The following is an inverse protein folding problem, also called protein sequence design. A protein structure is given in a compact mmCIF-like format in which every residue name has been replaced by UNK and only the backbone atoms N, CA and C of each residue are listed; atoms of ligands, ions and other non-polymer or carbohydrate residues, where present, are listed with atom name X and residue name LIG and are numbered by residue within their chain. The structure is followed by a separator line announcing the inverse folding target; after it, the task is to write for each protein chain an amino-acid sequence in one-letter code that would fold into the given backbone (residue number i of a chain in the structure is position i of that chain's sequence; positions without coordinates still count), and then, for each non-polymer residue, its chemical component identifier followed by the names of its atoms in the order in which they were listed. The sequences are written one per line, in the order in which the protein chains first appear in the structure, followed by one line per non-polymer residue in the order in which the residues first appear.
data_IF_049909772455
#
_entry.id   IF_049909772455
#
_cell.length_a   1.000
_cell.length_b   1.000
_cell.length_c   1.000
_cell.angle_alpha   90.00
_cell.angle_beta   90.00
_cell.angle_gamma   90.00
#
_symmetry.space_group_name_H-M   'P 1'
#
loop_
_entity.id
_entity.type
_entity.pdbx_description
1 polymer ?
#
# COMPACT_ATOMS: atom_id res chain seq x y z
N UNK A 1 13.20 -0.22 7.00
CA UNK A 1 12.66 -0.76 7.47
C UNK A 1 10.88 -0.78 7.13
N UNK A 2 10.32 -1.90 7.80
CA UNK A 2 8.77 -2.12 7.56
C UNK A 2 7.93 -2.76 8.25
N UNK A 3 6.80 -2.49 7.55
CA UNK A 3 6.00 -3.33 8.47
C UNK A 3 4.48 -4.01 7.50
N UNK A 4 4.18 -4.83 7.78
CA UNK A 4 3.00 -5.66 7.47
C UNK A 4 1.97 -5.61 8.35
N UNK A 5 0.95 -5.40 8.42
CA UNK A 5 -0.24 -5.43 9.46
C UNK A 5 -1.45 -5.37 8.76
N UNK A 6 -2.54 -6.02 9.42
CA UNK A 6 -4.18 -6.08 9.17
C UNK A 6 -4.16 -4.73 8.52
N UNK A 7 -5.20 -4.96 7.81
CA UNK A 7 -6.05 -3.74 7.15
C UNK A 7 -6.63 -3.09 8.51
N UNK A 8 -6.36 -2.16 8.62
CA UNK A 8 -7.34 -1.05 9.75
C UNK A 8 -8.51 -0.77 9.50
N UNK A 9 -9.35 -1.55 9.38
CA UNK A 9 -10.60 -0.68 8.74
C UNK A 9 -10.78 -0.16 9.87
N UNK A 10 -11.64 0.19 10.90
CA UNK A 10 -12.10 1.74 11.74
C UNK A 10 -11.04 2.80 11.28
N UNK A 11 -9.83 2.94 11.36
CA UNK A 11 -9.47 4.24 11.15
C UNK A 11 -9.67 4.37 9.09
N UNK A 12 -9.59 3.87 8.73
CA UNK A 12 -9.91 3.91 6.78
C UNK A 12 -11.65 4.56 7.06
N UNK A 13 -12.28 3.50 7.66
CA UNK A 13 -13.39 4.18 7.46
C UNK A 13 -14.10 5.48 8.12
N UNK A 14 -12.98 6.28 9.33
CA UNK A 14 -13.07 7.16 9.13
C UNK A 14 -12.19 8.53 8.99
N UNK A 15 -10.83 8.01 8.40
CA UNK A 15 -10.22 8.71 7.69
C UNK A 15 -10.86 9.05 5.87
N UNK A 16 -11.68 8.17 5.38
CA UNK A 16 -12.03 8.62 4.07
C UNK A 16 -13.19 9.23 4.03
N UNK A 17 -13.27 9.69 2.66
CA UNK A 17 -14.40 10.98 2.79
C UNK A 17 -15.74 9.66 1.55
N UNK A 18 -15.13 8.71 1.53
CA UNK A 18 -16.28 7.70 0.86
C UNK A 18 -17.13 6.15 1.93
N UNK A 19 -17.45 5.94 1.84
CA UNK A 19 -18.44 4.69 1.98
C UNK A 19 -17.66 3.51 1.60
N UNK A 20 -16.81 2.63 2.62
CA UNK A 20 -16.18 1.40 2.55
C UNK A 20 -17.26 0.39 2.56
N UNK A 21 -17.27 -0.75 1.49
CA UNK A 21 -17.94 -1.92 1.91
C UNK A 21 -17.66 -2.98 3.14
N UNK A 22 -18.14 -4.12 3.40
CA UNK A 22 -17.55 -4.68 4.74
C UNK A 22 -16.19 -4.69 4.13
N UNK A 23 -15.35 -5.32 5.81
CA UNK A 23 -14.42 -6.02 5.42
C UNK A 23 -14.21 -7.14 4.54
N UNK A 24 -12.75 -7.05 3.76
CA UNK A 24 -12.99 -8.66 2.94
C UNK A 24 -13.63 -8.38 1.72
N UNK A 25 -14.85 -7.24 1.50
CA UNK A 25 -15.35 -7.17 0.27
C UNK A 25 -14.43 -5.93 -0.54
N UNK A 26 -13.42 -5.15 0.28
CA UNK A 26 -12.51 -4.10 -0.48
C UNK A 26 -11.36 -4.41 -0.31
N UNK A 27 -10.22 -4.00 -0.98
CA UNK A 27 -8.62 -4.28 -0.44
C UNK A 27 -7.40 -2.47 -1.19
N UNK A 28 -6.74 -2.75 -0.67
CA UNK A 28 -5.76 -1.83 0.07
C UNK A 28 -4.67 -1.88 -0.90
N UNK A 29 -4.39 -1.11 -2.21
CA UNK A 29 -3.13 -1.62 -2.68
C UNK A 29 -2.36 -0.22 -1.90
N UNK A 30 -1.58 -0.36 -1.95
CA UNK A 30 -0.43 0.24 -1.67
C UNK A 30 0.93 0.81 -3.08
N UNK A 31 0.65 1.64 -3.27
CA UNK A 31 1.39 2.51 -4.68
C UNK A 31 2.40 3.11 -4.24
N UNK A 32 3.87 2.97 -4.94
CA UNK A 32 4.67 3.80 -5.10
C UNK A 32 5.03 4.30 -6.66
N UNK A 33 4.63 5.96 -6.98
CA UNK A 33 4.71 6.40 -8.21
C UNK A 33 3.88 6.59 -8.96
N UNK A 34 3.78 6.34 -9.82
CA UNK A 34 2.60 6.07 -10.84
C UNK A 34 1.61 7.64 -10.88
N UNK A 35 2.87 9.02 -10.97
CA UNK A 35 1.70 10.16 -10.71
C UNK A 35 1.06 10.57 -11.94
N UNK A 36 1.14 9.87 -12.86
CA UNK A 36 0.59 10.10 -13.98
C UNK A 36 -0.20 9.18 -15.11
N UNK A 37 -0.31 7.81 -14.14
CA UNK A 37 -0.60 6.44 -14.61
C UNK A 37 -2.10 6.34 -14.22
N UNK A 38 -2.78 6.68 -13.63
CA UNK A 38 -4.20 6.43 -12.92
C UNK A 38 -5.17 6.19 -13.61
N UNK A 39 -5.13 6.56 -15.00
CA UNK A 39 -6.06 6.04 -15.65
C UNK A 39 -5.99 4.75 -16.39
N UNK A 40 -4.60 4.25 -16.71
CA UNK A 40 -4.09 2.84 -16.97
C UNK A 40 -3.78 1.86 -16.30
N UNK A 41 -4.39 2.58 -14.48
CA UNK A 41 -4.78 1.34 -13.67
C UNK A 41 -5.90 1.12 -13.35
N UNK A 42 -6.48 2.31 -13.45
CA UNK A 42 -7.63 2.27 -13.64
C UNK A 42 -8.44 1.33 -14.91
N UNK A 43 -8.12 1.62 -15.67
CA UNK A 43 -8.28 0.50 -16.79
C UNK A 43 -7.97 -1.36 -16.36
N UNK A 44 -6.73 -1.33 -15.84
CA UNK A 44 -6.05 -2.77 -15.34
C UNK A 44 -6.83 -3.22 -14.50
N UNK A 45 -7.55 -2.31 -13.80
CA UNK A 45 -8.12 -2.79 -12.10
C UNK A 45 -10.04 -3.00 -13.30
N UNK A 46 -10.58 -2.38 -13.76
CA UNK A 46 -11.40 -2.80 -13.79
C UNK A 46 -11.86 -4.18 -15.46
N UNK A 47 -10.61 -4.18 -15.84
CA UNK A 47 -10.97 -5.33 -16.88
C UNK A 47 -10.45 -6.75 -16.43
N UNK A 48 -10.43 -6.68 -14.89
CA UNK A 48 -9.80 -7.91 -14.01
C UNK A 48 -11.30 -8.05 -12.98
N UNK A 49 -12.13 -6.93 -12.83
CA UNK A 49 -13.33 -7.13 -12.65
C UNK A 49 -14.27 -6.52 -11.00
N UNK A 50 -11.91 -5.57 -10.96
CA UNK A 50 -12.15 -4.60 -9.72
C UNK A 50 -12.86 -3.08 -10.20
N UNK A 51 -12.91 -2.72 -8.81
CA UNK A 51 -13.43 -1.18 -8.92
C UNK A 51 -13.20 -0.49 -8.10
N UNK A 52 -12.47 0.72 -8.64
CA UNK A 52 -11.73 2.03 -7.75
C UNK A 52 -12.58 2.80 -7.33
N UNK A 53 -12.43 2.44 -5.64
CA UNK A 53 -13.43 3.02 -4.69
C UNK A 53 -12.72 4.95 -4.52
N UNK A 54 -11.63 4.76 -4.29
CA UNK A 54 -10.90 5.81 -3.83
C UNK A 54 -9.80 5.81 -4.08
N UNK A 55 -8.84 6.98 -4.14
CA UNK A 55 -6.97 7.78 -4.29
C UNK A 55 -7.44 8.14 -3.12
N UNK A 56 -6.37 7.25 -2.23
CA UNK A 56 -5.59 8.37 -0.76
C UNK A 56 -4.10 8.56 -1.20
N UNK A 57 -3.60 10.26 -0.92
CA UNK A 57 -2.55 10.02 -0.51
C UNK A 57 -1.83 9.92 0.54
N UNK A 58 -0.94 8.71 0.98
CA UNK A 58 -0.44 8.58 2.48
C UNK A 58 0.10 9.83 2.81
N UNK A 59 -0.44 10.55 4.13
CA UNK A 59 0.50 11.52 4.80
C UNK A 59 2.01 11.35 5.57
N UNK A 60 2.80 11.66 5.17
CA UNK A 60 4.06 11.41 5.22
C UNK A 60 5.15 12.74 5.62
N UNK A 61 6.05 12.70 6.60
CA UNK A 61 6.84 13.37 7.17
C UNK A 61 8.30 13.10 6.24
N UNK A 62 8.35 14.09 5.55
CA UNK A 62 9.82 13.45 4.65
C UNK A 62 11.24 14.00 5.44
N UNK A 63 10.80 14.91 6.77
CA UNK A 63 12.09 15.26 7.64
C UNK A 63 12.36 14.17 8.18
N UNK A 64 11.12 12.92 8.29
CA UNK A 64 12.22 11.86 9.68
C UNK A 64 12.91 11.25 8.85
N UNK A 65 12.95 11.36 8.12
CA UNK A 65 14.00 10.59 7.08
C UNK A 65 15.55 10.63 6.77
N UNK A 66 16.60 10.47 6.03
CA UNK A 66 17.56 10.67 5.87
C UNK A 66 17.68 11.50 4.61
N UNK A 67 18.77 12.27 3.86
CA UNK A 67 18.62 13.16 2.76
C UNK A 67 18.17 12.33 1.63
N UNK A 68 19.43 11.11 1.89
CA UNK A 68 19.27 10.12 0.40
C UNK A 68 18.10 9.33 -0.05
N UNK A 69 17.33 8.97 1.39
CA UNK A 69 15.94 8.37 1.13
C UNK A 69 14.92 9.39 0.93
N UNK A 70 14.94 10.49 1.04
CA UNK A 70 14.03 11.99 1.06
C UNK A 70 14.15 11.88 -0.69
N UNK A 71 15.48 12.31 -1.00
CA UNK A 71 15.42 12.52 -2.64
C UNK A 71 15.31 11.69 -3.22
N UNK A 72 14.98 10.30 -2.97
CA UNK A 72 14.69 9.19 -3.85
C UNK A 72 13.15 8.87 -3.36
N UNK A 73 12.34 9.12 -2.47
CA UNK A 73 11.55 9.08 -1.97
C UNK A 73 9.91 9.10 -3.16
N UNK A 74 9.27 7.79 -3.31
CA UNK A 74 8.35 8.10 -4.20
C UNK A 74 7.36 9.14 -3.94
N UNK A 75 5.99 9.39 -4.72
CA UNK A 75 4.66 9.42 -3.99
C UNK A 75 4.10 8.03 -3.50
N UNK A 76 3.70 8.24 -2.81
CA UNK A 76 2.61 7.46 -1.83
C UNK A 76 1.34 7.50 -1.55
N UNK A 77 0.97 6.24 -2.31
CA UNK A 77 -0.56 6.34 -2.89
C UNK A 77 -1.25 4.68 -1.77
N UNK A 78 -2.48 5.14 -1.69
CA UNK A 78 -3.33 3.88 -1.01
C UNK A 78 -4.31 4.01 -2.57
N UNK A 79 -4.93 2.70 -3.25
CA UNK A 79 -5.97 2.82 -4.11
C UNK A 79 -6.80 1.39 -3.37
N UNK A 80 -7.90 1.93 -2.93
CA UNK A 80 -9.18 1.39 -2.61
C UNK A 80 -10.35 0.25 -3.81
N UNK A 81 -9.27 -0.71 -3.61
CA UNK A 81 -10.35 -1.72 -4.74
C UNK A 81 -11.80 -2.09 -3.99
N UNK A 82 -12.97 -2.11 -4.60
CA UNK A 82 -14.27 -2.98 -4.65
C UNK A 82 -13.90 -3.92 -5.03
N UNK A 83 -14.21 -4.72 -3.96
CA UNK A 83 -14.78 -6.37 -4.46
C UNK A 83 -15.67 -7.41 -4.39
N UNK A 84 -17.14 -6.55 -4.28
CA UNK A 84 -18.43 -6.53 -3.86
C UNK A 84 -18.99 -8.09 -4.98
N UNK A 85 -18.21 -7.90 -6.26
CA UNK A 85 -18.90 -8.99 -7.41
C UNK A 85 -17.86 -9.96 -7.54
N UNK A 86 -17.07 -10.26 -6.65
CA UNK A 86 -16.01 -11.48 -6.20
C UNK A 86 -17.35 -12.40 -5.60
N UNK A 87 -17.49 -13.82 -5.33
CA UNK A 87 -17.93 -15.10 -4.67
C UNK A 87 -17.41 -14.80 -3.31
N UNK A 88 -16.16 -15.00 -3.14
CA UNK A 88 -15.61 -15.05 -1.74
C UNK A 88 -14.59 -14.34 -1.79
N UNK A 89 -13.58 -14.27 -0.35
CA UNK A 89 -12.59 -12.97 -0.61
C UNK A 89 -11.26 -13.34 -0.89
N UNK A 90 -11.45 -15.17 -1.22
CA UNK A 90 -9.96 -15.84 -1.54
C UNK A 90 -10.21 -15.72 -3.64
N UNK A 91 -11.10 -16.00 -3.89
CA UNK A 91 -11.30 -15.12 -5.53
C UNK A 91 -11.15 -13.75 -5.58
N UNK A 92 -11.49 -12.74 -4.68
CA UNK A 92 -11.07 -11.70 -4.98
C UNK A 92 -9.31 -11.58 -4.62
N UNK A 93 -9.04 -11.91 -3.50
CA UNK A 93 -7.54 -12.32 -3.30
C UNK A 93 -6.78 -12.37 -4.47
N UNK A 94 -7.08 -13.37 -5.24
CA UNK A 94 -6.70 -13.98 -6.50
C UNK A 94 -6.62 -13.44 -7.08
N UNK A 95 -7.54 -12.31 -7.53
CA UNK A 95 -7.63 -11.50 -9.12
C UNK A 95 -7.00 -9.90 -8.51
N UNK A 96 -7.10 -9.67 -7.14
CA UNK A 96 -5.98 -8.76 -7.08
C UNK A 96 -4.29 -9.00 -7.08
N UNK A 97 -4.18 -10.48 -7.17
CA UNK A 97 -2.55 -10.82 -6.89
C UNK A 97 -2.67 -10.25 -8.26
N UNK A 98 -3.31 -10.88 -10.02
CA UNK A 98 -3.05 -10.81 -11.16
C UNK A 98 -3.14 -9.08 -11.31
N UNK A 99 -4.31 -8.31 -10.58
CA UNK A 99 -4.17 -7.39 -11.29
C UNK A 99 -2.76 -6.09 -10.62
N UNK A 100 -2.25 -6.43 -9.22
CA UNK A 100 -0.78 -6.21 -9.45
C UNK A 100 0.36 -6.52 -10.25
N UNK A 101 0.19 -7.58 -10.66
CA UNK A 101 1.35 -8.41 -11.84
C UNK A 101 0.74 -7.39 -13.17
N UNK A 102 -0.31 -7.25 -13.26
CA UNK A 102 -0.40 -6.75 -14.80
C UNK A 102 -0.12 -5.58 -14.79
N UNK A 103 -0.29 -4.85 -13.53
CA UNK A 103 0.00 -3.04 -13.38
C UNK A 103 1.50 -3.21 -13.47
N UNK A 104 2.64 -4.43 -12.53
CA UNK A 104 3.69 -3.92 -12.36
C UNK A 104 4.65 -4.23 -13.77
N UNK A 105 3.88 -5.24 -14.52
CA UNK A 105 4.24 -5.06 -16.08
C UNK A 105 4.51 -4.34 -17.03
N UNK A 106 2.58 -3.67 -16.59
CA UNK A 106 2.21 -2.49 -17.74
C UNK A 106 2.75 -1.12 -17.37
N UNK A 107 3.26 -1.11 -16.35
CA UNK A 107 3.91 0.34 -15.19
C UNK A 107 5.05 0.01 -14.69
N UNK A 108 5.70 -0.40 -15.11
CA UNK A 108 7.86 -0.23 -14.56
C UNK A 108 8.09 0.94 -13.63
N UNK A 109 7.62 2.05 -13.92
CA UNK A 109 7.76 3.22 -12.67
C UNK A 109 7.21 2.81 -11.55
N UNK A 110 5.92 1.90 -11.65
CA UNK A 110 5.28 1.65 -9.99
C UNK A 110 5.78 0.30 -9.94
N UNK A 111 5.54 0.54 -8.00
CA UNK A 111 6.11 -0.78 -6.85
C UNK A 111 4.67 -1.26 -6.25
N UNK A 112 4.37 -1.70 -6.08
CA UNK A 112 3.41 -2.02 -5.40
C UNK A 112 3.57 -2.95 -3.85
N UNK A 113 4.17 -2.11 -3.06
CA UNK A 113 4.39 -3.01 -1.53
C UNK A 113 3.41 -3.92 -1.23
N UNK A 114 1.78 -3.69 -1.52
CA UNK A 114 1.15 -4.50 -1.23
C UNK A 114 -0.57 -4.41 -2.11
N UNK A 115 -1.37 -5.96 -2.37
CA UNK A 115 -2.51 -5.49 -2.77
C UNK A 115 -3.37 -6.27 -2.27
N UNK A 116 -4.20 -6.06 -1.13
CA UNK A 116 -4.93 -7.36 -0.55
C UNK A 116 -5.82 -6.63 0.26
N UNK A 117 -7.12 -7.85 0.48
CA UNK A 117 -8.04 -7.21 1.14
C UNK A 117 -7.88 -7.81 2.82
N UNK A 118 -6.95 -8.15 3.04
CA UNK A 118 -6.19 -8.54 4.50
C UNK A 118 -5.36 -7.72 5.00
N UNK A 119 -4.63 -7.48 4.50
CA UNK A 119 -3.07 -6.88 4.63
C UNK A 119 -2.69 -5.37 3.80
N UNK A 120 -1.88 -4.85 4.87
CA UNK A 120 -1.29 -3.43 4.22
C UNK A 120 0.45 -3.83 4.47
N UNK A 121 1.17 -3.03 3.70
CA UNK A 121 2.64 -3.62 3.78
C UNK A 121 3.13 -1.62 3.93
N UNK A 122 3.68 -1.25 4.84
CA UNK A 122 4.24 0.09 5.16
C UNK A 122 6.20 -0.11 5.25
N UNK A 123 6.34 0.56 4.26
CA UNK A 123 8.03 0.03 4.07
C UNK A 123 8.67 1.18 3.56
N UNK A 124 9.78 1.19 3.41
CA UNK A 124 10.39 2.82 2.82
C UNK A 124 12.26 2.22 3.46
N UNK A 125 13.00 3.27 3.06
CA UNK A 125 14.38 3.60 3.26
C UNK A 125 14.58 4.50 4.31
N UNK A 126 14.61 3.52 5.58
CA UNK A 126 14.18 4.27 6.68
C UNK A 126 14.45 3.62 7.61
N UNK A 127 15.19 3.65 9.49
CA UNK A 127 15.40 2.73 10.73
C UNK A 127 13.78 2.72 10.88
N UNK A 128 13.85 1.46 11.67
CA UNK A 128 12.72 0.98 12.38
C UNK A 128 11.97 1.99 13.10
N UNK A 129 12.90 2.82 14.26
CA UNK A 129 12.70 4.43 15.05
C UNK A 129 12.06 5.42 14.22
N UNK A 130 12.36 5.31 12.98
CA UNK A 130 11.68 6.17 12.05
C UNK A 130 10.26 6.22 11.25
N UNK A 131 9.81 4.82 11.29
CA UNK A 131 8.17 4.49 10.78
C UNK A 131 7.43 4.91 10.76
N UNK A 132 7.07 5.37 12.34
CA UNK A 132 5.97 6.26 12.94
C UNK A 132 6.25 7.50 12.33
N UNK A 133 7.46 8.37 12.53
CA UNK A 133 7.39 9.25 12.29
C UNK A 133 7.53 9.78 10.79
N UNK A 134 7.69 8.66 9.65
CA UNK A 134 7.48 9.15 8.60
C UNK A 134 5.90 8.84 7.86
N UNK A 135 5.48 7.52 8.31
CA UNK A 135 4.00 7.54 7.97
C UNK A 135 2.86 8.00 9.18
N UNK A 136 2.33 8.31 9.05
CA UNK A 136 1.95 9.63 9.95
C UNK A 136 0.22 9.31 10.43
N UNK A 137 0.29 7.92 9.74
CA UNK A 137 -1.61 6.79 9.72
C UNK A 137 -0.58 6.45 11.20
N UNK A 138 0.49 6.02 10.80
CA UNK A 138 0.76 4.99 12.46
C UNK A 138 0.65 5.61 13.96
N UNK A 139 0.63 7.20 13.92
CA UNK A 139 -0.08 7.51 15.49
C UNK A 139 -1.46 7.67 15.20
N UNK A 140 -2.21 7.41 14.55
CA UNK A 140 -3.45 7.30 14.69
C UNK A 140 -3.94 6.35 15.97
N UNK A 141 -5.09 7.02 17.01
CA UNK A 141 -5.05 5.77 17.64
C UNK A 141 -6.47 4.79 17.52
N UNK A 142 -6.82 5.04 16.04
CA UNK A 142 -7.71 3.96 15.58
C UNK A 142 -6.90 3.11 14.49
N UNK A 143 -5.68 3.37 14.16
CA UNK A 143 -5.02 2.87 13.55
C UNK A 143 -5.02 1.42 14.42
N UNK A 144 -5.51 0.52 14.25
CA UNK A 144 -5.18 -0.93 15.27
C UNK A 144 -5.43 -1.95 14.48
N UNK A 145 -4.27 -3.29 14.80
CA UNK A 145 -4.19 -4.10 13.53
C UNK A 145 -3.95 -5.49 15.08
N UNK A 146 -4.57 -6.76 14.48
CA UNK A 146 -4.06 -8.14 15.31
C UNK A 146 -2.70 -8.51 15.20
N UNK A 147 -2.59 -7.86 14.10
CA UNK A 147 -1.07 -8.75 13.41
C UNK A 147 0.19 -7.62 13.27
N UNK A 148 1.10 -7.80 13.38
CA UNK A 148 2.20 -6.73 12.92
C UNK A 148 3.42 -8.16 12.94
N UNK A 149 3.71 -7.99 11.31
CA UNK A 149 5.13 -8.20 10.95
C UNK A 149 6.07 -7.36 10.33
N UNK A 150 7.34 -7.11 11.29
CA UNK A 150 8.03 -6.16 11.21
C UNK A 150 9.38 -6.61 10.81
N UNK A 151 10.18 -5.72 10.26
CA UNK A 151 11.79 -6.09 9.49
C UNK A 151 12.40 -4.62 9.62
N UNK A 152 13.74 -4.79 10.06
CA UNK A 152 14.22 -3.63 9.86
C UNK A 152 15.76 -3.56 9.11
N UNK A 153 16.39 -4.89 9.07
CA UNK A 153 17.48 -5.32 8.29
C UNK A 153 17.41 -5.07 7.19
N UNK A 154 18.73 -4.26 6.37
CA UNK A 154 19.01 -4.17 5.61
C UNK A 154 19.84 -4.72 4.85
N UNK A 155 19.83 -5.56 3.24
CA UNK A 155 20.38 -6.60 3.42
C UNK A 155 22.06 -6.03 2.67
N UNK A 156 22.90 -7.00 3.25
CA UNK A 156 24.31 -6.69 3.14
C UNK A 156 24.64 -6.67 1.28
N UNK A 157 25.62 -5.61 1.22
CA UNK A 157 26.26 -5.80 -0.01
C UNK A 157 25.07 -5.29 -1.21
N UNK A 158 24.47 -4.56 -0.96
CA UNK A 158 23.19 -4.26 -2.03
C UNK A 158 22.84 -2.93 -1.80
N UNK A 159 22.62 -1.92 -3.29
CA UNK A 159 22.29 -1.10 -3.19
C UNK A 159 20.96 -0.77 -2.77
N UNK A 160 20.49 -0.49 -1.84
CA UNK A 160 19.15 -0.57 -1.19
C UNK A 160 17.97 0.98 -2.11
N UNK A 161 16.85 0.73 -2.55
CA UNK A 161 15.59 0.77 -3.15
C UNK A 161 14.75 0.69 -2.28
N UNK A 162 13.65 2.15 -2.58
CA UNK A 162 12.64 2.13 -2.15
C UNK A 162 11.87 1.19 -2.44
N UNK A 163 11.80 0.80 -3.59
CA UNK A 163 10.83 -0.78 -4.07
C UNK A 163 11.66 -2.13 -3.51
N UNK A 164 12.71 -2.27 -3.10
CA UNK A 164 13.83 -3.38 -2.21
C UNK A 164 13.59 -3.71 -1.28
N UNK A 165 13.22 -2.66 -0.11
CA UNK A 165 12.63 -2.31 1.10
C UNK A 165 11.99 -3.44 1.79
N UNK A 166 12.01 -4.20 2.41
CA UNK A 166 11.41 -5.17 3.17
C UNK A 166 10.33 -4.64 4.08
N UNK A 167 9.36 -5.26 4.78
CA UNK A 167 9.07 -6.63 4.22
C UNK A 167 8.09 -6.65 2.76
N UNK A 168 7.90 -7.36 2.26
CA UNK A 168 7.43 -7.73 0.52
C UNK A 168 6.49 -9.04 0.24
#
# INVERSE_FOLDING_TARGET
AGMLCAIPDAFFRKSLPVPLPKPGKYAVMMLFGGEHEESVLESLVTSEGGRILYWRNVPVNPDAIGKTARQSCPLIRQVFIGGQDFPDQAAFERKLFVMRRLIEKRLPSCCIPSCSSRSIVYKGLLLATQIDRFYLDLNDPDFKSPLALVHQRYSTNTFPTWKLAHPF
#
